data_IF_389756214991
#
_entry.id   IF_389756214991
#
_cell.length_a   1.000
_cell.length_b   1.000
_cell.length_c   1.000
_cell.angle_alpha   90.00
_cell.angle_beta   90.00
_cell.angle_gamma   90.00
#
_symmetry.space_group_name_H-M   'P 1'
#
loop_
_entity.id
_entity.type
_entity.pdbx_description
1 polymer ?
#
# COMPACT_ATOMS: atom_id res chain seq x y z
N UNK A 1 -10.72 -8.72 -10.66
CA UNK A 1 -10.27 -7.24 -9.94
C UNK A 1 -8.37 -6.73 -10.02
N UNK A 2 -8.36 -5.54 -10.10
CA UNK A 2 -7.27 -4.64 -10.48
C UNK A 2 -7.37 -3.33 -9.89
N UNK A 3 -6.25 -3.59 -9.04
CA UNK A 3 -5.82 -2.55 -8.24
C UNK A 3 -4.63 -1.64 -8.19
N UNK A 4 -4.67 -0.37 -8.54
CA UNK A 4 -3.38 0.03 -8.63
C UNK A 4 -3.20 1.21 -7.34
N UNK A 5 -2.07 0.81 -6.77
CA UNK A 5 -1.80 1.47 -5.98
C UNK A 5 -0.29 2.36 -5.45
N UNK A 6 -0.53 3.70 -5.53
CA UNK A 6 0.16 4.50 -5.43
C UNK A 6 0.68 5.35 -4.27
N UNK A 7 2.29 5.82 -4.54
CA UNK A 7 2.66 6.27 -2.85
C UNK A 7 2.60 7.48 -3.16
N UNK A 8 2.30 8.07 -2.52
CA UNK A 8 1.89 9.92 -1.87
C UNK A 8 3.57 10.25 -2.74
N UNK A 9 3.41 11.86 -2.98
CA UNK A 9 4.48 12.40 -3.95
C UNK A 9 5.53 13.21 -2.91
N UNK A 10 5.05 13.21 -1.80
CA UNK A 10 6.01 13.89 -0.53
C UNK A 10 7.27 13.16 -0.23
N UNK A 11 8.34 13.08 0.84
CA UNK A 11 9.18 12.57 1.38
C UNK A 11 8.64 12.04 2.66
N UNK A 12 8.54 10.94 3.51
CA UNK A 12 8.29 10.31 4.19
C UNK A 12 9.59 10.14 5.60
N UNK A 13 10.55 10.13 5.17
CA UNK A 13 11.45 10.25 6.23
C UNK A 13 12.69 11.71 6.35
N UNK A 14 12.17 11.94 7.53
CA UNK A 14 13.13 13.66 7.88
C UNK A 14 14.37 13.23 7.13
N UNK A 15 14.95 14.94 5.98
CA UNK A 15 16.15 14.79 6.19
C UNK A 15 17.46 14.22 6.55
N UNK A 16 18.73 13.57 5.92
CA UNK A 16 19.44 13.01 6.70
C UNK A 16 19.81 13.70 7.66
N UNK A 17 20.36 13.47 9.04
CA UNK A 17 21.09 14.00 10.06
C UNK A 17 21.08 13.31 11.03
N UNK A 18 21.67 14.18 12.75
CA UNK A 18 21.28 13.79 13.69
C UNK A 18 20.81 14.33 14.25
N UNK A 19 19.89 14.39 15.40
CA UNK A 19 18.41 14.60 15.85
C UNK A 19 18.55 14.05 17.61
N UNK A 20 18.11 14.97 18.42
CA UNK A 20 17.92 14.40 19.57
C UNK A 20 16.58 13.88 19.41
N UNK A 21 15.62 13.48 20.89
CA UNK A 21 14.38 12.74 20.67
C UNK A 21 13.46 13.78 20.12
N UNK A 22 13.42 15.14 20.52
CA UNK A 22 12.60 15.88 20.51
C UNK A 22 12.92 16.70 19.13
N UNK A 23 13.61 16.45 18.73
CA UNK A 23 14.44 16.99 17.06
C UNK A 23 14.01 15.81 16.20
N UNK A 24 14.39 14.96 16.48
CA UNK A 24 13.19 14.01 15.49
C UNK A 24 11.83 13.62 15.22
N UNK A 25 11.28 13.59 16.34
CA UNK A 25 9.99 13.97 16.63
C UNK A 25 9.42 14.89 15.75
N UNK A 26 9.76 15.90 16.02
CA UNK A 26 9.64 17.11 15.18
C UNK A 26 9.61 17.22 13.89
N UNK A 27 11.06 16.77 13.38
CA UNK A 27 11.38 16.59 11.80
C UNK A 27 10.23 15.26 11.48
N UNK A 28 9.64 14.56 12.32
CA UNK A 28 8.39 13.21 11.62
C UNK A 28 7.58 14.09 11.42
N UNK A 29 7.03 15.08 12.54
CA UNK A 29 5.99 15.98 12.11
C UNK A 29 6.09 16.80 10.77
N UNK A 30 6.86 17.86 11.10
CA UNK A 30 7.44 18.45 9.41
C UNK A 30 7.57 17.62 8.02
N UNK A 31 7.71 16.66 8.05
CA UNK A 31 8.18 15.58 6.84
C UNK A 31 6.66 15.35 6.11
N UNK A 32 5.45 14.46 7.69
CA UNK A 32 4.49 14.72 7.40
C UNK A 32 3.23 15.65 6.81
N UNK A 33 3.80 16.98 7.29
CA UNK A 33 3.36 18.13 6.66
C UNK A 33 3.71 18.85 5.28
N UNK A 34 4.61 18.00 5.49
CA UNK A 34 5.38 18.59 3.62
C UNK A 34 4.63 18.64 2.40
N UNK A 35 5.15 19.20 1.40
CA UNK A 35 4.50 19.57 -0.36
C UNK A 35 5.37 18.17 -0.48
N UNK A 36 4.16 18.08 -1.80
CA UNK A 36 4.88 17.05 -2.45
C UNK A 36 5.61 17.60 -3.53
N UNK A 37 6.77 17.00 -4.06
CA UNK A 37 7.66 16.81 -4.76
C UNK A 37 6.72 17.40 -6.36
N UNK A 38 7.38 18.11 -7.14
CA UNK A 38 7.20 18.27 -8.62
C UNK A 38 7.06 16.94 -9.46
N UNK A 39 6.01 16.59 -10.32
CA UNK A 39 5.53 15.64 -10.91
C UNK A 39 4.72 15.81 -12.50
N UNK A 40 6.28 15.36 -13.35
CA UNK A 40 6.05 15.33 -14.43
C UNK A 40 5.21 13.68 -15.52
N UNK A 41 5.27 12.90 -14.61
CA UNK A 41 4.92 11.82 -15.17
C UNK A 41 3.53 11.55 -15.72
N UNK A 42 3.49 9.91 -15.47
CA UNK A 42 1.83 9.29 -15.81
C UNK A 42 0.84 9.94 -15.44
N UNK A 43 -0.33 10.09 -16.24
CA UNK A 43 -1.79 10.58 -15.05
C UNK A 43 -2.41 8.88 -15.54
N UNK A 44 -3.25 8.73 -14.59
CA UNK A 44 -3.90 7.57 -14.58
C UNK A 44 -5.52 8.16 -14.78
N UNK A 45 -5.77 7.20 -15.42
CA UNK A 45 -7.05 7.19 -15.88
C UNK A 45 -8.02 6.68 -14.66
N UNK A 46 -9.24 7.33 -14.02
CA UNK A 46 -10.31 6.55 -13.05
C UNK A 46 -11.25 6.25 -13.46
N UNK A 47 -11.93 6.19 -14.56
CA UNK A 47 -12.82 5.67 -15.29
C UNK A 47 -13.37 4.27 -14.67
N UNK A 48 -14.37 3.67 -13.99
CA UNK A 48 -14.70 2.33 -13.66
C UNK A 48 -13.71 2.06 -12.46
N UNK A 49 -13.09 3.31 -12.02
CA UNK A 49 -12.39 2.82 -10.65
C UNK A 49 -13.04 3.59 -9.63
N UNK A 50 -13.06 2.93 -8.68
CA UNK A 50 -13.09 3.73 -7.18
C UNK A 50 -12.08 3.88 -6.69
N UNK A 51 -11.35 5.52 -6.64
CA UNK A 51 -10.05 5.34 -5.97
C UNK A 51 -10.41 6.17 -4.55
N UNK A 52 -9.79 5.26 -3.49
CA UNK A 52 -9.21 5.40 -2.19
C UNK A 52 -8.41 6.38 -1.40
N UNK A 53 -8.32 7.32 -0.91
CA UNK A 53 -7.05 8.44 -0.71
C UNK A 53 -7.08 8.17 0.54
N UNK A 54 -5.46 8.20 1.35
CA UNK A 54 -4.92 8.30 3.05
C UNK A 54 -5.91 10.12 2.88
N UNK A 55 -5.50 10.07 4.53
CA UNK A 55 -6.08 11.17 4.78
C UNK A 55 -4.45 12.30 5.21
N UNK A 56 -4.56 13.41 4.74
CA UNK A 56 -3.44 14.17 4.77
C UNK A 56 -3.48 14.83 3.34
N UNK A 57 -2.57 16.44 3.56
CA UNK A 57 -2.44 16.68 1.98
C UNK A 57 -1.23 16.53 1.10
N UNK A 58 -0.82 15.61 1.38
CA UNK A 58 0.19 14.49 0.33
C UNK A 58 -0.75 13.74 -0.47
N UNK A 59 -1.70 13.39 -0.18
CA UNK A 59 -2.15 11.93 -0.73
C UNK A 59 -3.16 12.52 -1.35
N UNK A 60 -4.04 14.01 -0.81
CA UNK A 60 -4.56 14.65 -1.75
C UNK A 60 -3.72 15.68 -2.83
N UNK A 61 -2.94 15.68 -2.73
CA UNK A 61 -1.83 16.86 -3.72
C UNK A 61 -1.41 15.55 -4.63
N UNK A 62 -0.96 14.35 -4.69
CA UNK A 62 -1.09 13.25 -5.71
C UNK A 62 -2.07 12.84 -5.92
N UNK A 63 -3.27 12.91 -5.72
CA UNK A 63 -4.33 12.57 -6.70
C UNK A 63 -4.39 13.68 -7.60
N UNK A 64 -4.53 14.77 -7.25
CA UNK A 64 -4.77 16.05 -7.93
C UNK A 64 -4.07 15.90 -9.33
N UNK A 65 -2.76 15.61 -8.90
CA UNK A 65 -1.81 15.58 -9.83
C UNK A 65 -1.58 14.42 -10.99
N UNK A 66 -1.78 13.22 -10.21
CA UNK A 66 -1.66 12.33 -11.00
C UNK A 66 -3.16 11.33 -11.42
N UNK A 67 -4.27 11.85 -10.80
CA UNK A 67 -5.69 10.97 -11.78
C UNK A 67 -6.34 12.24 -12.32
N UNK A 68 -7.13 11.78 -12.91
CA UNK A 68 -8.23 12.52 -13.52
C UNK A 68 -9.17 13.04 -12.58
N UNK A 69 -9.65 14.64 -12.94
CA UNK A 69 -10.55 15.07 -11.86
C UNK A 69 -12.01 13.92 -11.82
N UNK A 70 -12.25 14.10 -10.39
CA UNK A 70 -13.11 12.88 -10.24
C UNK A 70 -13.43 13.13 -8.65
N UNK A 71 -14.32 12.31 -8.10
CA UNK A 71 -14.58 12.03 -6.58
C UNK A 71 -13.39 10.83 -5.96
N UNK A 72 -13.14 11.44 -4.97
CA UNK A 72 -11.84 10.61 -4.12
C UNK A 72 -12.38 10.55 -2.78
N UNK A 73 -12.84 9.20 -1.93
CA UNK A 73 -13.02 8.97 -0.59
C UNK A 73 -11.96 8.89 0.21
N UNK A 74 -11.72 9.77 1.22
CA UNK A 74 -10.68 9.40 1.84
C UNK A 74 -11.06 8.10 3.29
N UNK A 75 -10.21 6.91 3.19
CA UNK A 75 -9.84 6.04 3.86
C UNK A 75 -9.13 5.78 4.92
N UNK A 76 -9.10 6.25 6.04
CA UNK A 76 -8.32 6.19 7.09
C UNK A 76 -7.44 5.04 7.45
N UNK A 77 -7.65 3.74 6.92
CA UNK A 77 -6.77 2.15 6.58
C UNK A 77 -5.39 2.59 5.50
N UNK A 78 -5.91 3.32 4.80
CA UNK A 78 -4.71 3.88 4.08
C UNK A 78 -3.27 4.30 4.79
N UNK A 79 -3.67 5.55 5.90
CA UNK A 79 -2.87 6.30 6.46
C UNK A 79 -1.60 5.78 6.78
N UNK A 80 -0.17 6.99 6.69
CA UNK A 80 1.03 6.15 7.38
C UNK A 80 0.64 5.63 8.70
N UNK A 81 2.21 4.57 8.75
CA UNK A 81 2.09 4.25 10.11
C UNK A 81 3.21 4.69 10.75
N UNK A 82 2.42 5.58 11.94
CA UNK A 82 3.06 6.60 12.91
C UNK A 82 4.50 6.17 13.60
N UNK A 83 5.78 7.43 13.43
CA UNK A 83 7.05 6.46 13.47
C UNK A 83 6.86 7.86 14.77
N UNK A 84 7.37 7.49 16.38
CA UNK A 84 8.12 7.95 17.79
C UNK A 84 9.10 7.88 17.58
N UNK A 85 10.17 8.77 18.20
CA UNK A 85 11.34 8.14 19.00
C UNK A 85 11.83 7.14 19.68
N UNK A 86 12.42 6.21 20.36
CA UNK A 86 12.63 5.09 20.92
C UNK A 86 12.79 5.23 21.87
N UNK A 87 13.32 6.37 22.59
CA UNK A 87 13.44 6.47 23.64
C UNK A 87 13.89 8.35 23.76
N UNK A 88 13.83 8.85 25.22
CA UNK A 88 13.78 9.99 25.44
C UNK A 88 15.16 10.40 25.93
N UNK A 89 15.41 11.50 25.08
CA UNK A 89 17.59 11.56 25.02
C UNK A 89 17.32 13.17 24.46
N UNK A 90 18.48 13.59 25.20
CA UNK A 90 19.22 15.41 24.44
C UNK A 90 20.52 14.69 23.74
N UNK A 91 20.72 13.29 23.72
CA UNK A 91 22.22 12.88 22.91
C UNK A 91 21.08 12.69 21.77
N UNK A 92 21.93 13.42 20.59
CA UNK A 92 21.75 13.21 19.35
C UNK A 92 22.22 12.00 18.18
N UNK A 93 21.44 11.29 17.57
CA UNK A 93 21.95 10.00 17.31
C UNK A 93 21.89 10.11 15.19
N UNK A 94 21.87 9.72 14.71
CA UNK A 94 21.87 9.57 13.38
C UNK A 94 20.34 9.31 13.16
N UNK A 95 19.76 9.79 11.79
CA UNK A 95 18.81 9.53 11.31
C UNK A 95 18.15 7.91 11.31
N UNK A 96 19.26 7.11 10.97
CA UNK A 96 19.22 6.10 10.61
C UNK A 96 19.21 5.01 11.35
N UNK A 97 20.12 5.44 12.50
CA UNK A 97 19.47 4.79 13.93
C UNK A 97 18.20 4.45 14.61
N UNK A 98 17.74 6.27 14.73
CA UNK A 98 16.25 6.35 15.26
C UNK A 98 15.23 5.45 14.64
N UNK A 99 15.00 5.71 12.91
CA UNK A 99 14.44 4.20 12.41
C UNK A 99 14.16 2.83 12.59
N UNK A 100 15.92 2.60 12.42
CA UNK A 100 15.95 1.15 13.12
C UNK A 100 15.58 0.62 14.38
N UNK A 101 15.89 1.43 15.40
CA UNK A 101 15.54 0.97 16.83
C UNK A 101 13.80 1.28 16.95
N UNK A 102 12.76 2.25 15.96
CA UNK A 102 11.49 2.67 16.76
C UNK A 102 11.00 1.48 15.74
N UNK A 103 11.76 0.87 14.45
CA UNK A 103 11.09 -0.06 13.99
C UNK A 103 11.20 -1.75 14.46
N UNK A 104 12.35 -1.80 15.34
CA UNK A 104 12.71 -2.92 16.50
C UNK A 104 11.43 -3.16 17.39
N UNK A 105 11.09 -1.47 17.41
CA UNK A 105 10.46 -1.12 19.05
C UNK A 105 9.10 -1.71 18.43
N UNK A 106 8.13 -0.85 17.35
CA UNK A 106 7.16 -1.47 16.77
C UNK A 106 7.42 -3.06 16.39
N UNK A 107 8.18 -3.81 16.05
CA UNK A 107 8.14 -5.25 15.78
C UNK A 107 7.64 -6.08 17.09
N UNK A 108 8.55 -5.26 18.05
CA UNK A 108 8.24 -5.87 19.35
C UNK A 108 6.96 -5.79 19.92
N UNK A 109 5.70 -5.03 19.50
CA UNK A 109 4.89 -4.90 20.06
C UNK A 109 4.88 -3.27 21.51
N UNK A 110 5.76 -2.58 21.15
CA UNK A 110 6.16 -1.50 22.33
C UNK A 110 5.26 -0.58 22.34
N UNK A 111 4.74 -0.15 23.46
CA UNK A 111 4.03 0.66 23.86
C UNK A 111 3.90 2.37 23.52
N UNK A 112 5.68 2.53 23.64
CA UNK A 112 5.74 3.82 23.02
C UNK A 112 5.48 4.26 21.46
N UNK A 113 5.50 2.95 20.99
CA UNK A 113 5.14 3.35 19.10
C UNK A 113 3.61 3.08 19.15
N UNK A 114 3.09 4.42 18.02
CA UNK A 114 1.94 4.70 18.51
C UNK A 114 1.14 3.28 17.90
N UNK A 115 1.80 2.36 16.33
CA UNK A 115 1.21 1.21 16.09
C UNK A 115 2.21 0.36 15.70
N UNK A 116 1.82 -1.20 16.55
CA UNK A 116 2.53 -2.09 16.38
C UNK A 116 2.77 -2.76 14.87
N UNK A 117 3.73 -3.59 14.37
CA UNK A 117 3.69 -4.15 13.11
C UNK A 117 2.32 -4.90 13.03
N UNK A 118 1.58 -5.32 13.99
CA UNK A 118 0.77 -6.37 14.07
C UNK A 118 -0.64 -5.56 13.97
N UNK A 119 -0.64 -4.60 14.64
CA UNK A 119 -1.65 -3.74 14.20
C UNK A 119 -1.71 -3.26 12.68
N UNK A 120 -0.65 -2.69 12.45
CA UNK A 120 -0.53 -2.27 10.99
C UNK A 120 -1.25 -3.72 9.99
N UNK A 121 -0.28 -4.91 9.88
CA UNK A 121 -0.58 -5.90 9.73
C UNK A 121 -2.56 -5.68 9.37
N UNK A 122 -2.68 -5.96 10.65
CA UNK A 122 -4.35 -6.28 11.06
C UNK A 122 -5.30 -5.04 9.73
N UNK A 123 -4.48 -3.80 10.19
CA UNK A 123 -5.44 -3.06 9.12
C UNK A 123 -5.07 -2.95 7.77
N UNK A 124 -4.06 -3.60 7.42
CA UNK A 124 -4.24 -3.86 5.54
C UNK A 124 -5.11 -4.80 5.71
N UNK A 125 -5.08 -6.09 6.27
CA UNK A 125 -6.04 -7.23 6.47
C UNK A 125 -7.07 -6.32 6.29
N UNK A 126 -8.12 -5.81 7.18
CA UNK A 126 -9.25 -5.20 7.12
C UNK A 126 -9.34 -4.06 5.70
N UNK A 127 -8.31 -3.58 4.89
CA UNK A 127 -8.42 -3.17 3.96
C UNK A 127 -8.21 -4.28 2.65
N UNK A 128 -8.14 -4.94 2.45
CA UNK A 128 -7.91 -6.31 1.31
C UNK A 128 -9.10 -6.74 1.85
N UNK A 129 -9.89 -6.73 2.58
CA UNK A 129 -11.21 -7.47 2.93
C UNK A 129 -12.21 -6.18 2.39
N UNK A 130 -11.92 -5.20 2.61
CA UNK A 130 -12.79 -4.15 2.06
C UNK A 130 -12.80 -4.20 0.51
N UNK A 131 -11.68 -4.22 0.16
CA UNK A 131 -11.05 -4.39 -1.83
C UNK A 131 -11.64 -5.12 -2.56
N UNK A 132 -12.14 -6.23 -2.02
CA UNK A 132 -12.98 -7.49 -2.33
C UNK A 132 -13.83 -7.27 -3.63
N UNK A 133 -13.79 -7.36 -4.83
CA UNK A 133 -14.69 -7.39 -5.93
C UNK A 133 -14.36 -6.05 -6.88
N UNK A 134 -13.75 -5.56 -6.40
CA UNK A 134 -13.74 -3.91 -7.06
C UNK A 134 -12.45 -3.81 -7.92
N UNK A 135 -12.71 -2.78 -8.85
CA UNK A 135 -11.17 -2.36 -9.38
C UNK A 135 -11.04 -0.70 -8.81
N UNK A 136 -9.89 -0.60 -7.83
CA UNK A 136 -9.79 0.62 -7.13
C UNK A 136 -8.20 1.52 -8.17
N UNK A 137 -8.23 2.40 -7.05
CA UNK A 137 -6.67 3.33 -7.12
C UNK A 137 -6.38 3.53 -5.73
N UNK A 138 -5.84 3.23 -5.23
CA UNK A 138 -5.39 3.82 -4.13
C UNK A 138 -4.16 4.70 -3.75
N UNK A 139 -3.93 5.67 -3.01
CA UNK A 139 -3.46 6.46 -2.74
C UNK A 139 -2.64 6.37 -0.98
N UNK A 140 -1.58 5.92 -0.85
CA UNK A 140 -0.94 5.50 0.33
C UNK A 140 0.93 5.94 0.71
N UNK A 141 0.75 6.16 1.83
CA UNK A 141 2.46 6.13 2.11
C UNK A 141 3.62 5.03 2.18
N UNK A 142 4.51 5.14 2.03
CA UNK A 142 5.74 4.42 2.00
C UNK A 142 5.59 2.68 2.69
N UNK A 143 5.30 3.63 4.05
CA UNK A 143 5.58 2.40 5.49
C UNK A 143 4.41 1.51 5.14
N UNK A 144 3.44 2.13 5.19
CA UNK A 144 2.29 1.03 5.02
C UNK A 144 1.65 -0.02 3.35
N UNK A 145 2.07 0.85 2.66
CA UNK A 145 2.22 0.07 1.82
C UNK A 145 3.20 -1.23 1.45
N UNK A 146 4.38 -0.83 2.14
CA UNK A 146 5.24 -1.88 2.00
C UNK A 146 4.68 -3.29 2.98
N UNK A 147 4.13 -2.67 4.30
CA UNK A 147 2.41 -3.38 4.43
C UNK A 147 1.99 -4.44 4.02
N UNK A 148 1.04 -3.55 3.57
CA UNK A 148 -0.02 -3.93 2.69
C UNK A 148 0.41 -5.19 1.41
N UNK A 149 1.54 -4.77 0.72
CA UNK A 149 2.04 -5.08 -0.46
C UNK A 149 2.51 -6.91 0.36
N UNK A 150 3.10 -7.30 1.32
CA UNK A 150 3.37 -8.32 1.56
C UNK A 150 1.80 -9.34 2.63
N UNK A 151 1.23 -8.44 2.68
CA UNK A 151 0.05 -8.66 3.06
C UNK A 151 -0.96 -9.45 2.07
N UNK A 152 -1.46 -8.47 1.11
CA UNK A 152 -1.77 -9.18 -0.49
C UNK A 152 -0.91 -10.04 -1.17
N UNK A 153 0.32 -10.36 -0.78
CA UNK A 153 1.04 -11.88 -1.34
C UNK A 153 0.44 -12.52 0.11
N UNK A 154 0.14 -12.47 1.50
CA UNK A 154 -0.11 -13.88 2.24
C UNK A 154 -1.46 -14.56 1.43
N UNK A 155 -2.24 -13.14 1.14
CA UNK A 155 -3.88 -13.12 0.68
C UNK A 155 -3.81 -13.97 -0.93
N UNK A 156 -3.22 -14.31 -1.66
CA UNK A 156 -2.64 -14.91 -2.54
C UNK A 156 -3.21 -13.96 -4.03
N UNK A 157 -2.95 -12.70 -3.77
CA UNK A 157 -2.41 -11.61 -4.77
C UNK A 157 -1.31 -11.41 -5.30
N UNK A 158 -1.02 -11.35 -6.82
CA UNK A 158 -0.10 -10.82 -7.65
C UNK A 158 0.49 -9.08 -7.56
N UNK A 159 1.62 -9.18 -7.18
CA UNK A 159 2.33 -7.75 -7.06
C UNK A 159 3.19 -7.67 -7.96
N UNK A 160 2.76 -6.75 -9.03
CA UNK A 160 3.62 -6.53 -9.88
C UNK A 160 3.97 -4.63 -9.92
N UNK A 161 5.31 -4.87 -9.49
CA UNK A 161 6.08 -4.40 -8.99
C UNK A 161 7.37 -4.10 -9.54
N UNK A 162 7.91 -3.11 -10.43
CA UNK A 162 9.10 -2.83 -11.15
C UNK A 162 10.84 -2.70 -9.93
N UNK A 163 10.20 -2.51 -8.94
CA UNK A 163 11.28 -2.19 -7.83
C UNK A 163 11.44 -2.82 -6.25
N UNK A 164 12.90 -3.48 -6.32
CA UNK A 164 13.39 -4.03 -5.60
C UNK A 164 13.69 -2.98 -4.20
N UNK A 165 13.84 -1.63 -4.08
CA UNK A 165 14.37 -1.46 -2.81
C UNK A 165 12.90 -0.09 -2.34
N UNK A 166 12.98 0.31 -1.45
CA UNK A 166 12.51 1.13 -0.61
C UNK A 166 11.02 1.78 -1.59
N UNK A 167 9.77 2.24 -1.44
CA UNK A 167 8.79 2.62 -1.98
C UNK A 167 9.24 4.10 -2.11
N UNK A 168 9.60 4.38 -3.46
CA UNK A 168 9.69 5.55 -3.96
C UNK A 168 8.77 7.11 -3.68
N UNK A 169 8.60 8.15 -3.69
CA UNK A 169 7.58 9.29 -4.05
C UNK A 169 7.15 8.83 -5.22
N UNK A 170 5.45 8.82 -5.52
CA UNK A 170 4.76 8.78 -7.10
C UNK A 170 5.38 6.79 -7.71
N UNK A 171 5.96 6.28 -6.73
CA UNK A 171 5.91 4.76 -7.19
C UNK A 171 4.81 4.34 -7.46
N UNK A 172 4.39 3.36 -8.11
CA UNK A 172 2.94 2.58 -8.38
C UNK A 172 3.45 1.01 -8.71
N UNK A 173 2.79 0.67 -8.05
CA UNK A 173 2.42 -1.05 -8.51
C UNK A 173 0.55 -1.94 -8.83
N UNK A 174 0.91 -2.37 -9.35
CA UNK A 174 -0.73 -3.15 -9.90
C UNK A 174 -0.97 -4.03 -9.02
N UNK A 175 -1.80 -4.67 -8.47
CA UNK A 175 -2.15 -5.98 -7.56
C UNK A 175 -3.41 -6.59 -8.65
N UNK A 176 -3.55 -7.79 -8.89
CA UNK A 176 -4.63 -8.96 -9.43
C UNK A 176 -4.34 -10.10 -8.60
N UNK A 177 -5.11 -10.20 -8.39
CA UNK A 177 -5.80 -11.83 -7.94
C UNK A 177 -4.99 -12.97 -8.43
N UNK A 178 -4.38 -13.73 -7.91
CA UNK A 178 -4.03 -14.80 -8.66
C UNK A 178 -4.62 -15.67 -9.49
N UNK A 179 -4.53 -16.14 -10.36
CA UNK A 179 -5.32 -16.93 -11.15
C UNK A 179 -5.22 -18.42 -10.59
N UNK A 180 -6.64 -18.98 -10.27
CA UNK A 180 -6.13 -20.49 -9.71
C UNK A 180 -5.70 -21.24 -10.44
N UNK A 181 -4.70 -21.28 -10.68
CA UNK A 181 -4.32 -22.96 -11.41
C UNK A 181 -4.61 -23.90 -10.45
N UNK A 182 -5.41 -25.08 -11.58
CA UNK A 182 -5.69 -26.45 -10.81
C UNK A 182 -4.22 -27.07 -11.22
N UNK A 183 -3.85 -27.95 -10.24
CA UNK A 183 -2.43 -28.37 -9.83
C UNK A 183 -2.10 -29.54 -11.31
N UNK A 184 -3.10 -29.51 -11.95
CA UNK A 184 -3.34 -30.91 -13.18
C UNK A 184 -2.94 -30.73 -14.03
N UNK A 185 -3.36 -29.15 -14.28
CA UNK A 185 -3.40 -28.50 -16.01
C UNK A 185 -2.39 -28.14 -16.23
N UNK A 186 -1.02 -28.45 -17.72
CA UNK A 186 -0.11 -27.98 -18.09
C UNK A 186 -0.69 -26.34 -19.03
N UNK A 187 -2.20 -26.49 -19.59
CA UNK A 187 -2.91 -25.49 -19.99
C UNK A 187 -3.79 -24.97 -18.97
N UNK A 188 -4.00 -24.00 -19.58
CA UNK A 188 -4.90 -22.64 -19.24
C UNK A 188 -6.16 -22.99 -19.22
N UNK A 189 -6.40 -23.22 -17.46
CA UNK A 189 -7.75 -23.96 -17.70
C UNK A 189 -9.13 -23.08 -18.06
N UNK A 190 -9.08 -22.17 -18.81
CA UNK A 190 -9.74 -21.59 -19.42
C UNK A 190 -10.66 -22.10 -20.06
N UNK A 191 -11.94 -22.10 -19.51
CA UNK A 191 -12.84 -22.84 -19.92
C UNK A 191 -13.57 -23.41 -21.21
N UNK A 192 -12.51 -24.56 -21.12
CA UNK A 192 -12.63 -25.50 -22.02
C UNK A 192 -12.22 -26.93 -21.34
N UNK A 193 -12.20 -27.02 -20.35
CA UNK A 193 -12.16 -28.74 -19.66
C UNK A 193 -13.15 -28.39 -18.45
N UNK A 194 -14.47 -29.33 -19.24
CA UNK A 194 -15.39 -29.50 -18.17
C UNK A 194 -15.35 -30.41 -17.04
N UNK A 195 -13.64 -31.19 -17.06
CA UNK A 195 -13.57 -32.08 -15.50
C UNK A 195 -13.02 -30.77 -14.54
N UNK A 196 -12.59 -29.52 -14.92
CA UNK A 196 -11.73 -28.96 -13.77
C UNK A 196 -13.01 -27.73 -13.43
N UNK A 197 -13.09 -28.20 -12.03
CA UNK A 197 -14.09 -27.79 -10.76
C UNK A 197 -14.22 -26.54 -10.99
N UNK A 198 -12.60 -25.38 -10.99
CA UNK A 198 -12.38 -24.31 -11.41
C UNK A 198 -12.56 -23.48 -12.66
N UNK A 199 -12.64 -24.11 -13.69
CA UNK A 199 -13.00 -24.06 -14.55
C UNK A 199 -14.35 -23.86 -14.29
N UNK A 200 -14.89 -24.93 -13.97
CA UNK A 200 -16.75 -24.26 -13.89
C UNK A 200 -17.06 -23.51 -13.38
N UNK A 201 -16.72 -23.18 -11.90
CA UNK A 201 -16.85 -22.02 -11.25
C UNK A 201 -16.54 -20.86 -11.78
N UNK A 202 -15.87 -20.70 -12.01
CA UNK A 202 -15.18 -19.20 -13.58
C UNK A 202 -16.38 -18.90 -14.63
N UNK A 203 -16.40 -20.36 -15.17
CA UNK A 203 -17.73 -20.27 -16.51
C UNK A 203 -18.69 -19.87 -15.84
N UNK A 204 -19.22 -20.09 -14.48
CA UNK A 204 -20.74 -20.01 -13.92
C UNK A 204 -20.87 -18.41 -13.33
N UNK A 205 -19.51 -18.00 -13.17
CA UNK A 205 -19.72 -16.09 -12.18
C UNK A 205 -19.91 -15.65 -13.89
N UNK A 206 -19.17 -15.87 -14.60
CA UNK A 206 -19.17 -15.37 -15.91
C UNK A 206 -20.39 -15.07 -17.19
N UNK A 207 -21.50 -16.30 -16.65
CA UNK A 207 -22.47 -16.50 -17.68
C UNK A 207 -22.48 -17.16 -18.97
N UNK A 208 -21.09 -17.61 -19.33
CA UNK A 208 -20.76 -18.45 -20.32
C UNK A 208 -20.97 -19.94 -20.17
N UNK A 209 -22.71 -20.46 -21.27
CA UNK A 209 -22.63 -21.56 -21.40
C UNK A 209 -21.46 -22.96 -21.55
N UNK A 210 -21.62 -24.13 -20.44
CA UNK A 210 -21.01 -25.28 -20.55
C UNK A 210 -21.08 -25.64 -22.39
N UNK A 211 -20.49 -25.87 -22.86
CA UNK A 211 -20.50 -26.54 -24.30
C UNK A 211 -20.25 -27.83 -23.95
N UNK A 212 -20.90 -28.85 -24.25
CA UNK A 212 -20.60 -30.67 -23.74
C UNK A 212 -19.22 -30.61 -24.65
#
# INVERSE_FOLDING_TARGET
MSTTIICAGNSMYPPPGSYDSAGFDAAVRATAASTCAPYEGRRFNTEGKTVLIAEGSAALETAKKLLSPGEWIVEPLLNEIPIRSYTDTQRSFSLRKWLRKAAAQRKKGDPRQPESEAAAQARADRLIEKLSGGDYILISYPEFMSVLQKRLRVHDYVVQRTGFLRIKPYEWFVVSEKEAHCGGCQHNCFLSNPGCGVGRDKAARKGVPFTK
#
